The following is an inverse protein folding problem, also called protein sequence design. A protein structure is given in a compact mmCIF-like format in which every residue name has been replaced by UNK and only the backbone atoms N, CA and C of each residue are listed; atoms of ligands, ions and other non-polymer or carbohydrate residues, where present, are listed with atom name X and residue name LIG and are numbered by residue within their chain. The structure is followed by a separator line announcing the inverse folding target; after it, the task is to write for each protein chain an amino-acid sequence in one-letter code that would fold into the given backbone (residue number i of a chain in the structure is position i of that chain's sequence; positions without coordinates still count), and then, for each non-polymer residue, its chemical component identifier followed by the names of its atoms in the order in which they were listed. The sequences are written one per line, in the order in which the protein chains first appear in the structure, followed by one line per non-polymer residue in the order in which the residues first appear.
data_IF_921448180837
#
_entry.id   IF_921448180837
#
_cell.length_a   1.000
_cell.length_b   1.000
_cell.length_c   1.000
_cell.angle_alpha   90.00
_cell.angle_beta   90.00
_cell.angle_gamma   90.00
#
_symmetry.space_group_name_H-M   'P 1'
#
loop_
_entity.id
_entity.type
_entity.pdbx_description
1 polymer ?
#
# COMPACT_ATOMS: atom_id res chain seq x y z
N UNK A 1 3.58 7.09 -11.05
CA UNK A 1 2.64 8.33 -10.12
C UNK A 1 2.37 7.50 -8.60
N UNK A 2 2.93 8.03 -7.82
CA UNK A 2 2.85 7.25 -6.89
C UNK A 2 1.58 7.41 -5.92
N UNK A 3 0.72 6.41 -5.79
CA UNK A 3 -0.40 6.22 -4.78
C UNK A 3 -0.34 6.55 -3.54
N UNK A 4 -1.60 6.66 -2.69
CA UNK A 4 -1.26 7.04 -1.06
C UNK A 4 -2.31 5.89 -0.52
N UNK A 5 -2.08 5.51 0.67
CA UNK A 5 -2.65 4.55 1.86
C UNK A 5 -2.99 5.17 3.09
N UNK A 6 -3.54 4.78 4.24
CA UNK A 6 -3.72 4.78 4.93
C UNK A 6 -2.78 3.71 5.78
N UNK A 7 -1.46 4.08 7.11
CA UNK A 7 -0.83 3.05 7.55
C UNK A 7 -2.16 2.28 8.44
N UNK A 8 -2.99 2.25 8.66
CA UNK A 8 -3.74 1.72 9.59
C UNK A 8 -4.47 0.67 8.78
N UNK A 9 -4.28 1.08 7.39
CA UNK A 9 -4.99 0.02 6.25
C UNK A 9 -3.87 -0.64 5.86
N UNK A 10 -2.57 -0.97 6.03
CA UNK A 10 -1.67 -1.91 5.69
C UNK A 10 -1.50 -3.31 6.31
N UNK A 11 -2.42 -3.45 7.53
CA UNK A 11 -2.31 -4.27 7.99
C UNK A 11 -3.46 -5.60 7.89
N UNK A 12 -4.29 -4.91 7.00
CA UNK A 12 -5.70 -6.12 7.21
C UNK A 12 -5.62 -6.62 5.66
N UNK A 13 -6.58 -5.75 4.95
CA UNK A 13 -7.27 -5.98 3.75
C UNK A 13 -6.71 -4.47 3.05
N UNK A 14 -5.73 -4.26 2.41
CA UNK A 14 -5.28 -3.46 1.88
C UNK A 14 -6.23 -2.74 0.88
N UNK A 15 -6.88 -1.63 0.97
CA UNK A 15 -7.84 -0.79 0.03
C UNK A 15 -6.76 -0.16 -1.44
N UNK A 16 -7.79 0.02 -2.12
CA UNK A 16 -7.24 0.39 -3.21
C UNK A 16 -6.40 1.81 -3.42
N UNK A 17 -4.76 1.89 -3.29
CA UNK A 17 -4.23 3.00 -3.22
C UNK A 17 -4.70 4.59 -3.78
N UNK A 18 -4.99 5.69 -3.56
CA UNK A 18 -5.76 7.06 -4.28
C UNK A 18 -4.72 8.18 -4.32
N UNK A 19 -4.80 8.88 -5.35
CA UNK A 19 -3.75 9.60 -5.80
C UNK A 19 -3.37 10.50 -5.02
N UNK A 20 -3.93 10.62 -3.69
CA UNK A 20 -3.48 11.94 -2.68
C UNK A 20 -4.04 11.20 -0.74
N UNK A 21 -3.31 11.69 -0.20
CA UNK A 21 -3.75 12.12 1.61
C UNK A 21 -5.12 12.04 1.13
N UNK A 22 -5.61 13.62 0.65
CA UNK A 22 -6.51 14.19 0.04
C UNK A 22 -7.67 13.31 -0.22
N UNK A 23 -7.68 12.55 -1.12
CA UNK A 23 -8.36 11.39 -1.37
C UNK A 23 -9.39 10.82 -0.84
N UNK A 24 -8.57 10.35 0.19
CA UNK A 24 -9.05 9.82 1.22
C UNK A 24 -10.68 10.10 2.40
N UNK A 25 -10.63 11.55 1.94
CA UNK A 25 -11.73 12.38 2.78
C UNK A 25 -13.05 12.30 1.96
N UNK A 26 -13.82 11.30 2.75
CA UNK A 26 -15.45 10.76 1.59
C UNK A 26 -16.25 11.91 2.43
N UNK A 27 -15.96 12.93 3.60
CA UNK A 27 -17.02 13.93 4.06
C UNK A 27 -16.83 14.31 5.38
N UNK A 28 -17.51 15.03 5.89
CA UNK A 28 -17.88 15.50 7.20
C UNK A 28 -18.79 15.05 8.49
N UNK A 29 -17.97 14.41 9.36
CA UNK A 29 -19.24 14.35 10.43
C UNK A 29 -19.33 14.54 11.15
N UNK A 30 -20.77 15.42 11.47
CA UNK A 30 -21.24 16.86 12.03
C UNK A 30 -20.07 17.93 12.55
N UNK A 31 -20.07 17.67 13.61
CA UNK A 31 -19.13 18.37 14.41
C UNK A 31 -17.94 17.42 14.95
N UNK A 32 -17.79 16.70 15.07
CA UNK A 32 -16.58 15.69 15.63
C UNK A 32 -15.50 15.46 14.40
N UNK A 33 -15.62 15.90 13.21
CA UNK A 33 -14.39 15.76 12.05
C UNK A 33 -14.62 15.36 11.16
N UNK A 34 -13.93 14.38 10.34
CA UNK A 34 -13.71 14.52 9.02
C UNK A 34 -13.51 12.99 8.97
N UNK A 35 -14.40 12.29 7.91
CA UNK A 35 -14.31 10.72 7.19
C UNK A 35 -13.55 10.18 6.25
N UNK A 36 -12.83 9.52 7.02
CA UNK A 36 -11.77 8.10 5.50
C UNK A 36 -12.54 7.04 5.89
N UNK A 37 -12.88 6.93 4.30
CA UNK A 37 -13.61 5.39 3.92
C UNK A 37 -12.32 4.76 3.31
N UNK A 38 -12.11 3.37 3.55
CA UNK A 38 -11.40 2.33 2.84
C UNK A 38 -12.06 2.20 1.69
N UNK A 39 -13.78 1.97 1.38
CA UNK A 39 -14.23 2.20 -0.32
C UNK A 39 -15.10 3.32 -0.64
N UNK A 40 -14.94 3.63 -1.51
CA UNK A 40 -15.74 4.71 -2.04
C UNK A 40 -17.37 4.11 -1.30
N UNK A 41 -17.42 5.01 -0.71
CA UNK A 41 -18.88 4.73 0.20
C UNK A 41 -20.04 4.86 -0.53
N UNK A 42 -20.19 3.87 -1.34
CA UNK A 42 -21.18 3.47 -2.92
C UNK A 42 -22.34 2.39 -2.56
N UNK A 43 -21.82 1.78 -1.82
CA UNK A 43 -22.40 0.25 -1.59
C UNK A 43 -22.99 -0.28 -0.12
N UNK A 44 -22.01 0.20 0.79
CA UNK A 44 -22.75 -0.06 2.05
C UNK A 44 -22.66 0.89 2.58
N UNK A 45 -23.53 0.76 4.26
CA UNK A 45 -24.09 1.68 4.46
C UNK A 45 -22.95 2.68 5.37
N UNK A 46 -23.06 3.82 5.82
CA UNK A 46 -22.46 5.00 6.04
C UNK A 46 -21.08 4.12 7.63
N UNK A 47 -22.04 3.23 7.93
CA UNK A 47 -21.37 2.79 9.65
C UNK A 47 -20.13 1.65 9.57
N UNK A 48 -20.26 0.81 8.32
CA UNK A 48 -19.49 -0.09 8.54
C UNK A 48 -18.21 0.06 7.56
N UNK A 49 -18.56 1.06 6.61
CA UNK A 49 -17.45 1.49 5.11
C UNK A 49 -16.11 3.12 6.00
N UNK A 50 -16.64 3.25 6.77
CA UNK A 50 -16.03 4.51 7.65
C UNK A 50 -15.10 3.98 8.96
N UNK A 51 -14.01 3.60 8.85
CA UNK A 51 -13.14 3.23 10.01
C UNK A 51 -12.33 4.49 10.92
N UNK A 52 -12.58 5.77 10.18
CA UNK A 52 -11.56 6.59 10.81
C UNK A 52 -12.35 7.92 11.29
N UNK A 53 -12.21 8.51 11.84
CA UNK A 53 -12.67 9.91 12.18
C UNK A 53 -11.98 10.75 12.95
N UNK A 54 -11.71 11.96 12.22
CA UNK A 54 -10.09 12.48 12.31
C UNK A 54 -10.38 14.86 12.29
N UNK A 55 -10.56 14.81 13.98
CA UNK A 55 -10.62 16.56 13.90
C UNK A 55 -9.96 17.37 13.56
N UNK A 56 -10.55 18.33 13.35
CA UNK A 56 -9.17 19.67 12.73
C UNK A 56 -8.60 19.43 13.50
N UNK A 57 -6.70 19.81 12.50
CA UNK A 57 -5.44 19.59 13.36
C UNK A 57 -5.12 18.32 13.48
N UNK A 58 -6.12 16.80 13.64
CA UNK A 58 -5.76 15.62 14.03
C UNK A 58 -4.63 15.11 13.07
N UNK A 59 -3.79 14.10 12.75
CA UNK A 59 -2.88 13.92 11.74
C UNK A 59 -3.04 12.45 11.87
N UNK A 60 -2.69 11.82 10.11
CA UNK A 60 -3.34 10.42 9.94
C UNK A 60 -1.91 9.84 9.37
N UNK A 61 -1.17 8.88 9.43
CA UNK A 61 -0.05 9.04 8.98
C UNK A 61 -0.24 7.62 7.38
N UNK A 62 0.56 8.20 6.50
CA UNK A 62 0.21 7.61 5.07
C UNK A 62 1.23 7.03 4.03
N UNK A 63 1.53 5.89 3.63
CA UNK A 63 2.33 5.36 3.07
C UNK A 63 2.44 5.97 1.75
N UNK A 64 3.28 6.30 0.81
CA UNK A 64 2.91 6.43 -0.54
C UNK A 64 3.39 4.83 -0.93
N UNK A 65 2.77 4.71 -2.38
CA UNK A 65 2.76 3.43 -3.29
C UNK A 65 3.35 3.32 -4.55
N UNK A 66 4.41 2.95 -5.07
CA UNK A 66 5.23 2.55 -5.98
C UNK A 66 4.73 1.25 -6.37
N UNK A 67 3.97 1.70 -7.56
CA UNK A 67 3.69 0.38 -8.42
C UNK A 67 4.56 -0.09 -9.38
N UNK A 68 5.64 -0.74 -9.46
CA UNK A 68 6.63 -1.44 -11.04
C UNK A 68 6.23 -2.08 -11.80
N UNK A 69 4.74 -2.62 -11.19
CA UNK A 69 4.16 -3.99 -12.60
C UNK A 69 5.03 -5.31 -11.86
N UNK A 70 4.58 -6.14 -12.69
CA UNK A 70 4.62 -7.45 -12.69
C UNK A 70 6.07 -8.12 -13.29
N UNK A 71 6.75 -8.48 -12.91
CA UNK A 71 8.13 -9.01 -13.11
C UNK A 71 7.83 -11.19 -13.24
N UNK A 72 8.13 -11.68 -14.21
CA UNK A 72 8.77 -12.59 -14.39
C UNK A 72 10.00 -13.58 -13.60
N UNK A 73 9.94 -13.76 -12.89
CA UNK A 73 10.81 -14.56 -11.48
C UNK A 73 10.88 -16.13 -11.80
N UNK A 74 12.33 -16.34 -12.42
CA UNK A 74 12.63 -18.20 -12.52
C UNK A 74 13.17 -18.49 -11.22
N UNK A 75 12.39 -19.26 -11.02
CA UNK A 75 13.88 -20.06 -9.41
C UNK A 75 14.79 -20.82 -9.90
N UNK A 76 16.00 -21.21 -9.17
CA UNK A 76 16.75 -21.74 -9.63
C UNK A 76 17.18 -23.29 -8.82
N UNK A 77 17.57 -24.15 -9.05
CA UNK A 77 17.68 -25.08 -8.51
C UNK A 77 18.75 -25.78 -7.24
N UNK A 78 19.42 -24.36 -7.20
CA UNK A 78 20.07 -24.24 -6.15
C UNK A 78 19.53 -23.22 -5.15
N UNK A 79 18.52 -22.66 -5.43
CA UNK A 79 17.84 -21.41 -4.48
C UNK A 79 17.63 -20.55 -4.56
N UNK A 80 18.50 -19.93 -5.89
CA UNK A 80 18.66 -18.63 -6.18
C UNK A 80 17.78 -18.46 -7.13
N UNK A 81 17.81 -16.65 -8.20
CA UNK A 81 16.65 -16.88 -8.85
C UNK A 81 17.08 -16.06 -10.42
N UNK A 82 16.33 -16.24 -11.59
CA UNK A 82 16.64 -15.35 -12.49
C UNK A 82 15.51 -14.64 -12.67
N UNK A 83 15.82 -13.53 -13.42
CA UNK A 83 14.93 -12.32 -13.93
C UNK A 83 14.99 -11.42 -15.33
N UNK A 84 14.34 -12.14 -16.23
CA UNK A 84 14.67 -11.33 -17.91
C UNK A 84 15.37 -10.19 -17.73
N UNK A 85 14.03 -9.20 -16.90
CA UNK A 85 14.21 -7.84 -16.65
C UNK A 85 14.96 -6.88 -15.35
N UNK A 86 15.31 -6.31 -15.52
CA UNK A 86 16.22 -5.13 -14.34
C UNK A 86 14.89 -4.86 -13.13
N UNK A 87 15.09 -5.51 -12.22
CA UNK A 87 14.11 -4.81 -10.91
C UNK A 87 14.76 -3.79 -10.47
N UNK A 88 13.49 -2.75 -10.34
CA UNK A 88 13.85 -1.65 -9.47
C UNK A 88 14.74 -1.89 -8.41
N UNK A 89 16.01 -0.91 -8.03
CA UNK A 89 16.60 -1.55 -6.94
C UNK A 89 16.03 -0.65 -5.57
N UNK A 90 14.70 0.25 -5.57
CA UNK A 90 14.07 0.33 -4.72
C UNK A 90 13.22 -0.19 -4.42
N UNK A 91 12.58 -1.07 -5.30
CA UNK A 91 11.26 -2.46 -4.67
C UNK A 91 11.73 -3.12 -3.36
N UNK A 92 10.83 -2.89 -2.51
CA UNK A 92 10.55 -3.80 -1.14
C UNK A 92 9.59 -4.87 -0.83
N UNK A 93 8.67 -5.13 -1.59
CA UNK A 93 7.81 -5.75 -1.37
C UNK A 93 7.38 -6.79 -2.86
N UNK A 94 7.65 -7.80 -3.21
CA UNK A 94 7.64 -8.99 -4.02
C UNK A 94 6.88 -10.25 -4.05
N UNK A 95 5.65 -10.28 -3.75
CA UNK A 95 4.18 -11.11 -4.37
C UNK A 95 4.24 -11.83 -5.05
N UNK A 96 3.64 -13.15 -5.24
CA UNK A 96 3.18 -13.52 -6.49
C UNK A 96 1.93 -13.25 -6.93
N UNK A 97 1.48 -12.92 -8.12
CA UNK A 97 0.18 -12.01 -8.38
C UNK A 97 -0.73 -12.97 -8.12
N UNK A 98 -1.93 -12.16 -7.35
CA UNK A 98 -2.94 -12.82 -7.00
C UNK A 98 -2.96 -13.70 -5.58
N UNK A 99 -1.73 -13.56 -4.80
CA UNK A 99 -1.69 -14.39 -3.84
C UNK A 99 -0.83 -14.06 -2.34
N UNK A 100 -1.38 -13.29 -2.13
CA UNK A 100 -0.26 -12.04 -0.94
C UNK A 100 0.06 -13.30 0.46
N UNK A 101 0.20 -14.10 0.51
CA UNK A 101 0.73 -14.71 1.15
C UNK A 101 1.92 -15.01 0.81
N UNK A 102 2.00 -14.91 0.17
CA UNK A 102 3.76 -15.07 -1.02
C UNK A 102 4.73 -13.60 -0.43
N UNK A 103 4.10 -13.06 -0.01
CA UNK A 103 5.04 -11.47 0.24
C UNK A 103 6.56 -11.91 1.30
N UNK A 104 7.55 -11.14 0.11
CA UNK A 104 8.63 -10.97 0.25
C UNK A 104 9.11 -9.85 0.69
N UNK A 105 10.67 -9.17 1.71
CA UNK A 105 10.87 -7.91 1.19
C UNK A 105 11.60 -7.96 0.52
N UNK A 106 12.75 -8.33 0.01
CA UNK A 106 13.71 -8.87 -1.46
C UNK A 106 13.37 -9.91 -2.24
N UNK A 107 13.92 -10.41 -3.35
CA UNK A 107 13.71 -11.33 -4.18
C UNK A 107 14.17 -12.64 -3.24
N UNK A 108 15.36 -12.70 -2.83
CA UNK A 108 15.33 -13.87 -2.00
C UNK A 108 15.11 -14.54 -0.90
N UNK A 109 14.40 -13.37 -0.21
CA UNK A 109 13.39 -13.88 0.35
C UNK A 109 12.04 -14.58 0.13
N UNK A 110 11.30 -13.47 -1.05
CA UNK A 110 10.49 -14.39 -1.85
C UNK A 110 10.74 -15.51 -2.42
N UNK A 111 11.73 -15.82 -2.53
CA UNK A 111 11.84 -16.80 -3.53
C UNK A 111 12.09 -18.15 -2.73
N UNK A 112 13.20 -17.70 -1.78
CA UNK A 112 13.15 -18.61 -0.47
C UNK A 112 11.93 -19.42 -0.08
N UNK A 113 10.87 -18.15 0.36
CA UNK A 113 9.58 -18.53 1.37
C UNK A 113 8.68 -19.51 -0.12
N UNK A 114 8.51 -19.52 -1.39
CA UNK A 114 7.96 -19.51 -2.21
C UNK A 114 8.31 -21.65 -2.26
N UNK A 115 10.05 -21.54 -2.23
CA UNK A 115 10.10 -22.97 -2.58
C UNK A 115 9.98 -23.46 -1.02
N UNK A 116 10.01 -22.85 0.30
CA UNK A 116 9.93 -23.69 1.46
C UNK A 116 8.78 -23.97 1.58
N UNK A 117 7.51 -23.38 1.48
CA UNK A 117 6.28 -23.62 1.32
C UNK A 117 5.63 -24.39 0.26
N UNK A 118 6.42 -24.53 -0.87
CA UNK A 118 5.72 -25.11 -2.15
C UNK A 118 4.96 -24.64 -2.53
N UNK A 119 5.27 -23.06 -2.99
CA UNK A 119 4.46 -22.56 -3.73
C UNK A 119 4.94 -22.52 -4.86
N UNK A 120 6.34 -23.02 -4.89
CA UNK A 120 7.39 -23.12 -6.45
C UNK A 120 8.03 -24.17 -6.53
N UNK A 121 8.03 -24.88 -7.20
CA UNK A 121 9.56 -25.97 -7.91
C UNK A 121 10.43 -25.18 -8.48
N UNK A 122 11.89 -25.77 -8.10
CA UNK A 122 13.12 -25.38 -9.05
C UNK A 122 12.46 -25.45 -10.25
N UNK A 123 13.15 -24.10 -11.45
CA UNK A 123 12.67 -23.90 -12.93
C UNK A 123 11.38 -23.65 -12.67
N UNK A 124 11.19 -23.40 -11.85
CA UNK A 124 9.42 -22.43 -12.23
C UNK A 124 9.63 -21.17 -12.51
N UNK A 125 9.04 -20.47 -13.24
CA UNK A 125 8.53 -19.16 -13.52
C UNK A 125 7.18 -18.52 -12.62
N UNK A 126 7.38 -17.78 -12.11
CA UNK A 126 6.65 -17.40 -11.30
C UNK A 126 6.04 -15.85 -11.31
N UNK A 127 5.00 -15.52 -12.06
CA UNK A 127 5.11 -14.17 -12.16
C UNK A 127 4.99 -12.92 -10.81
N UNK A 128 5.14 -12.32 -10.14
CA UNK A 128 5.60 -11.35 -9.57
C UNK A 128 4.98 -9.86 -10.01
N UNK A 129 4.08 -9.61 -8.59
CA UNK A 129 3.76 -8.25 -8.20
C UNK A 129 5.01 -7.55 -8.08
N UNK A 130 5.29 -6.40 -8.20
CA UNK A 130 6.59 -5.87 -7.61
C UNK A 130 6.47 -4.23 -7.42
N UNK A 131 6.35 -4.07 -5.85
CA UNK A 131 5.79 -2.69 -5.58
C UNK A 131 6.96 -2.22 -4.58
N UNK A 132 6.49 -0.58 -3.81
CA UNK A 132 7.40 -0.59 -2.82
C UNK A 132 6.12 0.72 -2.38
N UNK A 133 6.09 0.25 -0.88
CA UNK A 133 5.68 1.36 -0.06
C UNK A 133 6.65 1.86 0.34
N UNK A 134 6.21 3.46 0.74
CA UNK A 134 7.33 4.23 1.59
C UNK A 134 7.35 3.92 3.33
N UNK A 135 8.69 4.84 3.82
CA UNK A 135 7.89 4.74 5.45
C UNK A 135 7.05 5.85 5.23
N UNK A 136 6.22 5.36 6.38
CA UNK A 136 4.78 6.05 6.86
C UNK A 136 5.02 7.46 6.83
N UNK A 137 4.33 8.59 6.61
CA UNK A 137 4.66 9.64 6.52
C UNK A 137 3.47 10.46 6.94
N UNK A 138 3.68 11.33 8.09
CA UNK A 138 2.62 11.90 8.19
C UNK A 138 2.15 13.30 7.64
N UNK A 139 0.40 13.47 7.87
CA UNK A 139 -0.26 14.38 7.61
C UNK A 139 -1.31 15.11 8.01
N UNK A 140 -1.60 16.31 8.51
CA UNK A 140 -2.48 16.86 9.51
C UNK A 140 -3.29 17.14 8.33
N UNK A 141 -4.42 17.27 8.71
CA UNK A 141 -6.23 17.67 8.82
C UNK A 141 -6.41 19.35 8.42
N UNK A 142 -6.25 19.74 7.16
CA UNK A 142 -5.94 21.27 7.65
C UNK A 142 -7.15 21.50 6.98
N UNK A 143 -8.27 22.59 7.66
CA UNK A 143 -9.38 23.12 7.37
C UNK A 143 -9.53 24.45 6.92
N UNK A 144 -9.63 24.88 5.86
CA UNK A 144 -9.68 26.45 5.36
C UNK A 144 -11.28 26.70 4.44
N UNK A 145 -11.38 27.45 4.53
CA UNK A 145 -13.00 28.37 3.60
C UNK A 145 -13.77 26.69 4.40
N UNK A 146 -14.09 25.70 4.49
CA UNK A 146 -15.14 24.49 5.27
C UNK A 146 -14.61 23.33 4.05
N UNK A 147 -13.57 23.54 3.46
CA UNK A 147 -12.81 22.68 2.92
C UNK A 147 -11.84 21.90 3.30
N UNK A 148 -11.88 20.63 3.65
CA UNK A 148 -10.64 19.52 4.41
C UNK A 148 -9.04 19.17 3.10
N UNK A 149 -8.47 19.63 3.68
CA UNK A 149 -7.21 18.44 3.26
C UNK A 149 -6.11 18.31 3.97
N UNK A 150 -5.21 17.14 3.60
CA UNK A 150 -3.85 16.55 4.16
C UNK A 150 -2.96 17.65 3.78
N UNK A 151 -1.74 17.69 4.52
CA UNK A 151 -0.63 18.82 4.39
C UNK A 151 0.06 17.67 4.92
N UNK A 152 1.34 17.35 4.44
CA UNK A 152 2.43 16.91 5.13
C UNK A 152 3.12 17.21 6.17
N UNK A 153 3.48 16.88 7.58
CA UNK A 153 4.07 17.64 8.25
C UNK A 153 5.62 17.97 8.05
N UNK A 154 6.01 18.98 8.53
CA UNK A 154 7.10 19.84 8.00
C UNK A 154 8.47 19.17 8.46
N UNK A 155 9.23 18.44 7.98
CA UNK A 155 10.49 17.89 7.92
C UNK A 155 9.90 16.19 7.58
N UNK A 156 8.60 15.57 7.02
CA UNK A 156 8.28 14.44 6.60
C UNK A 156 9.20 14.28 4.97
N UNK A 157 9.69 13.17 5.14
CA UNK A 157 10.38 12.60 3.47
C UNK A 157 9.63 12.11 2.76
N UNK A 158 9.13 12.75 1.71
CA UNK A 158 8.35 12.26 0.52
C UNK A 158 9.13 11.42 -0.26
#
# INVERSE_FOLDING_TARGET
MSAWTPEDYLDEVVPEPRESPTAWIVGRDGAEGWRLADIDGRDEGPADACRIVIPEGGVVTFCAFDDYGAFEIETLADGGWSCPDDIPADATHFCAEGDIDTLGESVDQFVAGLIENGYASPGETVRTAVYRWSDPIPHRLVVENGAARFVAEAGARI
#
